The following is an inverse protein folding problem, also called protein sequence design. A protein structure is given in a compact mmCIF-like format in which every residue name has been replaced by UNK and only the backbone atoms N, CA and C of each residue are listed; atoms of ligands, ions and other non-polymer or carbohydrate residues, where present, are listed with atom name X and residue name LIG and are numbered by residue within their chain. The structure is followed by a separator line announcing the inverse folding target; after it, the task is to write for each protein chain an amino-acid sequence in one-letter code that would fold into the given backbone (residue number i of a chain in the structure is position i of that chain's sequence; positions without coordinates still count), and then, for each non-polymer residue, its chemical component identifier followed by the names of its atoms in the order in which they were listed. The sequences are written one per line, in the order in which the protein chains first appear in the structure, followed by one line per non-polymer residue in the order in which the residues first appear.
data_IF_336534388839
#
_entry.id   IF_336534388839
#
_cell.length_a   1.000
_cell.length_b   1.000
_cell.length_c   1.000
_cell.angle_alpha   90.00
_cell.angle_beta   90.00
_cell.angle_gamma   90.00
#
_symmetry.space_group_name_H-M   'P 1'
#
loop_
_entity.id
_entity.type
_entity.pdbx_description
1 polymer ?
#
# COMPACT_ATOMS: atom_id res chain seq x y z
N UNK A 1 -66.58 -18.14 -32.99
CA UNK A 1 -65.69 -19.20 -33.06
C UNK A 1 -64.83 -18.14 -32.74
N UNK A 2 -63.69 -18.14 -31.67
CA UNK A 2 -62.63 -17.30 -31.68
C UNK A 2 -61.64 -17.97 -30.91
N UNK A 3 -60.14 -18.34 -32.04
CA UNK A 3 -59.08 -18.88 -31.12
C UNK A 3 -58.32 -18.27 -30.44
N UNK A 4 -57.93 -18.81 -29.04
CA UNK A 4 -56.99 -17.53 -28.30
C UNK A 4 -55.84 -18.10 -28.52
N UNK A 5 -54.65 -17.11 -28.87
CA UNK A 5 -53.34 -17.40 -29.17
C UNK A 5 -52.23 -17.59 -27.63
N UNK A 6 -51.82 -18.73 -27.62
CA UNK A 6 -50.67 -18.61 -26.37
C UNK A 6 -49.29 -17.89 -26.81
N UNK A 7 -49.09 -17.03 -25.42
CA UNK A 7 -47.88 -16.21 -25.65
C UNK A 7 -46.94 -16.89 -24.66
N UNK A 8 -45.39 -17.37 -25.43
CA UNK A 8 -44.86 -18.28 -23.96
C UNK A 8 -43.29 -17.60 -24.35
N UNK A 9 -43.04 -16.70 -22.71
CA UNK A 9 -42.12 -16.30 -22.50
C UNK A 9 -40.64 -16.73 -22.01
N UNK A 10 -39.61 -16.74 -23.00
CA UNK A 10 -38.21 -17.24 -22.79
C UNK A 10 -37.41 -16.38 -21.78
N UNK A 11 -37.31 -16.81 -20.34
CA UNK A 11 -36.11 -16.44 -19.74
C UNK A 11 -34.94 -16.66 -19.86
N UNK A 12 -34.18 -15.63 -20.33
CA UNK A 12 -32.40 -15.68 -20.02
C UNK A 12 -31.71 -15.92 -19.44
N UNK A 13 -31.40 -16.47 -18.52
CA UNK A 13 -30.41 -16.68 -17.35
C UNK A 13 -28.79 -15.90 -17.92
N UNK A 14 -28.91 -14.78 -17.09
CA UNK A 14 -27.43 -14.11 -17.53
C UNK A 14 -26.52 -14.63 -16.23
N UNK A 15 -25.71 -15.13 -16.37
CA UNK A 15 -25.11 -15.16 -14.98
C UNK A 15 -23.81 -13.55 -14.82
N UNK A 16 -25.01 -13.63 -13.17
CA UNK A 16 -24.14 -12.35 -12.25
C UNK A 16 -22.80 -12.79 -11.51
N UNK A 17 -21.43 -12.25 -12.50
CA UNK A 17 -20.28 -11.97 -11.83
C UNK A 17 -20.38 -10.97 -10.80
N UNK A 18 -20.38 -11.64 -9.31
CA UNK A 18 -19.93 -10.41 -8.43
C UNK A 18 -18.40 -10.32 -7.89
N UNK A 19 -18.18 -8.76 -8.96
CA UNK A 19 -16.95 -8.71 -8.52
C UNK A 19 -16.85 -7.89 -7.24
N UNK A 20 -15.50 -9.18 -6.25
CA UNK A 20 -15.82 -8.29 -5.29
C UNK A 20 -14.74 -6.82 -5.19
N UNK A 21 -15.08 -5.61 -4.89
CA UNK A 21 -14.74 -4.24 -4.83
C UNK A 21 -13.18 -4.86 -3.73
N UNK A 22 -12.35 -4.40 -4.05
CA UNK A 22 -11.21 -4.00 -2.47
C UNK A 22 -11.94 -3.42 -1.71
N UNK A 23 -11.45 -3.50 -0.52
CA UNK A 23 -12.28 -2.82 0.86
C UNK A 23 -11.20 -0.66 0.31
N UNK A 24 -12.33 -0.01 0.35
CA UNK A 24 -11.55 1.53 0.49
C UNK A 24 -10.08 1.64 1.28
N UNK A 25 -9.59 1.86 0.57
CA UNK A 25 -7.84 2.28 1.17
C UNK A 25 -7.85 3.42 1.71
N UNK A 26 -8.38 3.41 3.21
CA UNK A 26 -8.10 4.08 4.13
C UNK A 26 -6.52 4.93 4.25
N UNK A 27 -6.20 5.78 3.60
CA UNK A 27 -5.25 6.52 4.02
C UNK A 27 -4.36 5.60 4.98
N UNK A 28 -2.90 5.27 4.78
CA UNK A 28 -2.13 5.16 5.97
C UNK A 28 -2.02 6.51 6.52
N UNK A 29 -2.32 6.02 8.12
CA UNK A 29 -1.83 6.85 9.71
C UNK A 29 -0.84 7.11 9.69
N UNK A 30 -0.11 7.89 9.16
CA UNK A 30 0.97 8.66 9.23
C UNK A 30 1.20 9.12 10.80
N UNK A 31 2.27 8.83 11.34
CA UNK A 31 2.25 9.67 12.55
C UNK A 31 3.89 9.40 13.09
N UNK A 32 5.06 10.51 13.81
CA UNK A 32 6.29 10.50 13.61
C UNK A 32 6.57 9.23 14.68
N UNK A 33 7.92 8.63 13.61
CA UNK A 33 7.89 7.39 14.53
C UNK A 33 8.49 7.70 15.81
N UNK A 34 8.81 6.69 16.77
CA UNK A 34 9.21 6.61 17.50
C UNK A 34 10.91 6.83 18.33
N UNK A 35 10.91 6.82 18.70
CA UNK A 35 12.68 6.45 18.82
C UNK A 35 12.99 5.81 18.83
N UNK A 36 13.32 4.42 18.45
CA UNK A 36 13.71 2.74 18.81
C UNK A 36 15.25 3.01 19.09
N UNK A 37 15.45 2.25 20.27
CA UNK A 37 16.55 2.48 20.95
C UNK A 37 17.84 2.95 19.97
N UNK A 38 19.00 3.35 21.42
CA UNK A 38 20.05 4.21 20.68
C UNK A 38 20.94 3.00 19.93
N UNK A 39 21.11 4.02 18.82
CA UNK A 39 21.93 3.44 17.13
C UNK A 39 21.09 3.04 15.99
N UNK A 40 19.44 3.50 16.11
CA UNK A 40 18.79 3.49 14.89
C UNK A 40 18.88 5.05 14.92
N UNK A 41 19.07 5.74 14.62
CA UNK A 41 18.24 6.86 13.85
C UNK A 41 17.58 7.07 12.79
N UNK A 42 16.50 7.15 12.88
CA UNK A 42 15.18 7.50 11.77
C UNK A 42 15.88 8.74 11.72
N UNK A 43 16.03 9.46 10.67
CA UNK A 43 15.92 10.84 10.80
C UNK A 43 15.15 11.74 11.53
N UNK A 44 15.64 12.55 12.18
CA UNK A 44 14.23 13.61 12.26
C UNK A 44 13.04 14.14 12.26
N UNK A 45 13.04 13.70 10.65
CA UNK A 45 11.81 13.73 9.68
C UNK A 45 11.29 12.88 9.34
N UNK A 46 11.77 11.40 9.55
CA UNK A 46 10.41 10.04 9.30
C UNK A 46 9.37 10.40 10.05
N UNK A 47 8.13 9.92 9.24
CA UNK A 47 6.92 9.42 9.52
C UNK A 47 7.01 7.62 9.37
N UNK A 48 6.17 7.38 10.44
CA UNK A 48 5.90 5.66 10.76
C UNK A 48 4.32 5.38 10.23
N UNK A 49 4.14 4.06 9.73
CA UNK A 49 2.40 3.47 9.72
C UNK A 49 2.25 2.65 9.32
N UNK A 50 1.55 1.54 9.72
CA UNK A 50 1.50 -0.36 9.24
C UNK A 50 0.57 -0.29 8.45
N UNK A 51 0.24 -1.33 7.53
CA UNK A 51 -0.42 -1.54 6.76
C UNK A 51 -0.98 -3.28 6.98
N UNK A 52 -1.98 -3.59 7.08
CA UNK A 52 -2.53 -4.66 7.21
C UNK A 52 -2.91 -5.28 5.70
N UNK A 53 -2.28 -6.31 5.44
CA UNK A 53 -2.14 -7.49 4.33
C UNK A 53 -2.68 -8.95 4.74
N UNK A 54 -3.54 -9.80 3.93
CA UNK A 54 -3.82 -10.94 4.47
C UNK A 54 -2.56 -11.96 4.58
N UNK A 55 -2.54 -13.18 5.49
CA UNK A 55 -1.61 -13.83 5.14
C UNK A 55 -1.80 -14.95 4.04
N UNK A 56 -2.74 -15.03 3.72
CA UNK A 56 -3.00 -15.97 2.10
C UNK A 56 -4.25 -14.83 1.76
N UNK A 57 -3.77 -14.76 0.78
CA UNK A 57 -4.40 -13.91 -0.57
C UNK A 57 -5.06 -14.67 -1.01
N UNK A 58 -5.61 -15.80 -0.97
CA UNK A 58 -6.71 -16.53 -1.27
C UNK A 58 -8.20 -16.33 -0.23
N UNK A 59 -7.58 -16.23 0.34
CA UNK A 59 -8.83 -16.06 1.97
C UNK A 59 -7.71 -14.51 2.32
N UNK A 60 -9.13 -13.50 1.63
CA UNK A 60 -8.54 -12.10 1.79
C UNK A 60 -9.60 -11.58 3.29
N UNK A 61 -10.35 -12.53 3.64
CA UNK A 61 -11.21 -12.21 4.98
C UNK A 61 -10.37 -12.52 6.28
N UNK A 62 -9.54 -13.56 6.10
CA UNK A 62 -8.27 -14.24 6.89
C UNK A 62 -7.89 -13.95 8.16
N UNK A 63 -6.56 -14.61 8.82
CA UNK A 63 -5.61 -14.02 9.55
C UNK A 63 -4.70 -12.91 8.38
N UNK A 64 -4.51 -11.82 9.19
CA UNK A 64 -4.07 -11.00 8.82
C UNK A 64 -2.70 -10.35 9.42
N UNK A 65 -1.33 -10.06 8.56
CA UNK A 65 -0.02 -9.62 8.71
C UNK A 65 -0.32 -8.23 8.99
N UNK A 66 0.54 -7.46 10.04
CA UNK A 66 0.84 -6.13 10.25
C UNK A 66 2.62 -5.90 9.69
N UNK A 67 2.03 -5.21 8.37
CA UNK A 67 3.50 -4.63 7.88
C UNK A 67 4.15 -2.86 8.09
N UNK A 68 5.43 -2.92 8.73
CA UNK A 68 5.63 -1.72 9.57
C UNK A 68 6.11 -0.45 8.00
N UNK A 69 5.79 0.10 7.66
CA UNK A 69 6.36 1.42 6.60
C UNK A 69 7.25 2.57 7.05
N UNK A 70 8.10 3.28 6.90
CA UNK A 70 8.68 4.35 7.18
C UNK A 70 8.53 5.34 5.76
N UNK A 71 8.33 6.26 5.67
CA UNK A 71 8.44 7.88 5.15
C UNK A 71 9.76 8.84 5.29
N UNK A 72 10.31 8.98 4.46
CA UNK A 72 10.75 10.83 4.34
C UNK A 72 9.92 11.08 3.60
N UNK A 73 9.46 12.71 3.54
CA UNK A 73 8.25 14.01 2.81
C UNK A 73 9.49 13.92 1.89
N UNK A 74 8.90 14.30 0.76
CA UNK A 74 9.64 15.22 -0.12
C UNK A 74 9.98 16.55 0.29
N UNK A 75 11.16 17.17 -0.08
CA UNK A 75 11.71 18.25 0.41
C UNK A 75 11.05 19.31 -0.43
N UNK A 76 10.52 19.11 -1.48
CA UNK A 76 9.54 20.13 -1.94
C UNK A 76 8.12 19.49 -2.19
N UNK A 77 7.83 19.36 -1.65
CA UNK A 77 5.87 19.38 -1.38
C UNK A 77 5.30 19.52 -3.19
N UNK A 78 5.23 20.95 -3.27
CA UNK A 78 4.78 21.51 -4.29
C UNK A 78 5.47 20.81 -5.98
N UNK A 79 6.27 20.06 -5.90
CA UNK A 79 6.87 19.20 -7.23
C UNK A 79 6.94 18.19 -7.11
N UNK A 80 6.10 17.13 -6.22
CA UNK A 80 6.40 15.46 -5.67
C UNK A 80 5.94 14.68 -7.18
N UNK A 81 6.90 14.20 -7.29
CA UNK A 81 5.87 13.17 -8.20
C UNK A 81 5.39 12.03 -7.87
N UNK A 82 5.55 11.22 -6.73
CA UNK A 82 5.11 10.51 -6.36
C UNK A 82 5.49 9.95 -5.30
N UNK A 83 6.33 8.46 -5.12
CA UNK A 83 6.54 7.42 -4.61
C UNK A 83 7.89 6.92 -4.72
N UNK A 84 9.18 6.69 -4.17
CA UNK A 84 9.69 5.74 -4.30
C UNK A 84 9.98 4.79 -2.93
N UNK A 85 9.62 3.17 -3.66
CA UNK A 85 9.87 2.36 -2.67
C UNK A 85 10.86 1.48 -2.67
N UNK A 86 11.44 1.41 -1.53
CA UNK A 86 12.95 0.78 -1.18
C UNK A 86 13.29 -0.65 -0.69
N UNK A 87 13.16 -1.58 -1.75
CA UNK A 87 13.71 -3.18 -0.72
C UNK A 87 15.08 -3.01 -0.83
N UNK A 88 15.74 -2.94 -0.10
CA UNK A 88 17.54 -2.89 0.61
C UNK A 88 17.68 -4.77 -0.02
N UNK A 89 16.49 -5.40 0.01
CA UNK A 89 17.78 -7.05 -0.62
C UNK A 89 17.38 -8.09 0.58
N UNK A 90 18.32 -8.89 0.14
CA UNK A 90 18.20 -10.21 0.89
C UNK A 90 17.46 -10.73 2.32
N UNK A 91 16.70 -11.74 1.95
CA UNK A 91 15.21 -11.67 2.76
C UNK A 91 15.69 -11.76 4.43
N UNK A 92 15.18 -11.10 4.87
CA UNK A 92 14.95 -10.98 6.35
C UNK A 92 15.76 -9.59 7.11
N UNK A 93 16.32 -8.98 6.29
CA UNK A 93 16.65 -7.32 6.43
C UNK A 93 15.40 -6.28 6.82
N UNK A 94 15.75 -5.32 8.01
CA UNK A 94 14.50 -4.45 7.62
C UNK A 94 14.99 -3.31 7.41
N UNK A 95 14.04 -3.01 5.76
CA UNK A 95 13.99 -1.90 5.43
C UNK A 95 13.86 -0.21 5.86
N UNK A 96 13.25 -0.46 7.37
CA UNK A 96 13.43 0.56 7.99
C UNK A 96 15.19 0.63 8.94
N UNK A 97 15.71 1.41 9.13
CA UNK A 97 15.24 3.18 8.41
C UNK A 97 16.45 3.02 7.46
N UNK A 98 16.61 2.48 6.35
CA UNK A 98 17.51 2.49 5.53
C UNK A 98 17.77 3.44 4.56
N UNK A 99 16.78 4.34 4.50
CA UNK A 99 16.62 5.57 3.94
C UNK A 99 17.40 6.55 4.55
N UNK A 100 17.91 7.02 5.61
CA UNK A 100 18.60 7.48 6.33
C UNK A 100 19.97 7.30 6.79
N UNK A 101 20.49 5.68 6.66
CA UNK A 101 21.52 4.89 6.72
C UNK A 101 22.99 5.31 5.59
N UNK A 102 24.13 4.68 5.91
CA UNK A 102 25.19 5.39 4.77
C UNK A 102 24.50 4.52 3.37
N UNK A 103 23.52 3.72 3.40
CA UNK A 103 22.86 3.47 1.74
C UNK A 103 21.93 4.25 1.70
N UNK A 104 21.42 4.81 2.31
CA UNK A 104 20.47 5.88 1.45
C UNK A 104 21.48 7.41 1.34
N UNK A 105 22.53 7.04 1.69
CA UNK A 105 23.55 8.39 1.30
C UNK A 105 23.79 8.49 -0.41
N UNK A 106 23.76 7.31 -0.89
CA UNK A 106 23.88 6.61 -2.26
C UNK A 106 22.98 7.33 -3.42
N UNK A 107 22.05 7.40 -2.57
CA UNK A 107 21.23 8.30 -3.46
C UNK A 107 21.18 9.77 -3.64
N UNK A 108 21.50 9.80 -4.97
CA UNK A 108 22.43 11.35 -5.32
C UNK A 108 21.03 12.54 -4.77
N UNK A 109 22.39 13.57 -4.36
CA UNK A 109 21.48 14.53 -3.67
C UNK A 109 20.53 15.20 -4.25
N UNK A 110 20.17 15.20 -5.70
CA UNK A 110 19.79 15.52 -6.77
C UNK A 110 18.14 15.03 -6.78
N UNK A 111 17.98 13.80 -5.96
CA UNK A 111 16.82 12.97 -6.27
C UNK A 111 16.20 12.93 -4.75
N UNK A 112 17.40 13.43 -3.33
CA UNK A 112 16.28 14.55 -2.28
C UNK A 112 15.70 15.93 -2.81
N UNK A 113 16.26 16.46 -4.03
CA UNK A 113 16.32 17.73 -4.30
C UNK A 113 14.99 17.71 -5.68
N UNK A 114 14.55 16.89 -5.89
CA UNK A 114 13.83 16.94 -7.29
C UNK A 114 12.50 17.50 -7.09
N UNK A 115 12.46 18.91 -7.64
CA UNK A 115 11.23 19.83 -8.20
C UNK A 115 10.06 19.01 -8.80
#
# INVERSE_FOLDING_TARGET
MAKGAAVVLAILAVPFTTAVAPPPAHGLQWRQCAKIAEGWAIGEASECATVRVPLDYRQPGGRQLTIAVSRVRAGNPAHRQGVVLVNPGGPGEQARPSLTSSRGRSWPASAARTT
#
